data_IF_268349947729
#
_entry.id   IF_268349947729
#
_cell.length_a   1.000
_cell.length_b   1.000
_cell.length_c   1.000
_cell.angle_alpha   90.00
_cell.angle_beta   90.00
_cell.angle_gamma   90.00
#
_symmetry.space_group_name_H-M   'P 1'
#
loop_
_entity.id
_entity.type
_entity.pdbx_description
1 polymer ?
#
# COMPACT_ATOMS: atom_id res chain seq x y z
N UNK A 1 26.89 -25.92 -4.29
CA UNK A 1 26.41 -25.38 -2.85
C UNK A 1 26.46 -23.57 -3.24
N UNK A 2 27.06 -23.23 -3.97
CA UNK A 2 26.40 -21.81 -4.71
C UNK A 2 25.07 -22.04 -5.62
N UNK A 3 24.44 -23.30 -5.72
CA UNK A 3 23.67 -23.60 -6.51
C UNK A 3 22.45 -23.42 -5.98
N UNK A 4 22.42 -23.09 -4.73
CA UNK A 4 20.64 -22.63 -4.03
C UNK A 4 21.01 -21.25 -2.92
N UNK A 5 22.20 -20.55 -3.87
CA UNK A 5 22.24 -19.28 -3.08
C UNK A 5 21.55 -18.23 -4.84
N UNK A 6 20.08 -17.63 -4.31
CA UNK A 6 19.77 -16.66 -5.05
C UNK A 6 20.29 -15.35 -4.51
N UNK A 7 20.15 -14.09 -5.27
CA UNK A 7 20.02 -12.85 -4.71
C UNK A 7 19.03 -12.81 -4.01
N UNK A 8 19.24 -11.72 -2.78
CA UNK A 8 18.33 -11.08 -2.05
C UNK A 8 17.15 -10.24 -2.65
N UNK A 9 17.79 -10.08 -4.14
CA UNK A 9 16.37 -8.94 -5.17
C UNK A 9 15.38 -10.23 -5.77
N UNK A 10 15.86 -11.06 -5.77
CA UNK A 10 15.10 -12.45 -6.17
C UNK A 10 14.28 -12.90 -5.33
N UNK A 11 13.95 -12.78 -3.92
CA UNK A 11 13.51 -13.29 -2.92
C UNK A 11 12.09 -12.52 -2.88
N UNK A 12 10.63 -13.10 -2.31
CA UNK A 12 9.59 -12.08 -2.38
C UNK A 12 9.91 -11.80 -1.29
N UNK A 13 10.15 -12.84 -0.15
CA UNK A 13 10.24 -12.38 1.58
C UNK A 13 11.39 -12.97 2.17
N UNK A 14 11.84 -12.15 3.20
CA UNK A 14 12.88 -12.81 4.35
C UNK A 14 12.45 -13.61 5.63
N UNK A 15 12.78 -14.79 5.99
CA UNK A 15 12.87 -15.04 7.10
C UNK A 15 14.67 -15.01 7.98
N UNK A 16 14.13 -14.73 9.07
CA UNK A 16 15.43 -14.27 10.09
C UNK A 16 15.47 -14.64 11.89
N UNK A 17 16.43 -14.98 12.48
CA UNK A 17 16.52 -14.62 13.34
C UNK A 17 16.29 -13.23 14.03
N UNK A 18 16.82 -12.22 13.09
CA UNK A 18 17.54 -10.72 13.47
C UNK A 18 16.80 -10.01 12.87
N UNK A 19 16.51 -8.61 12.99
CA UNK A 19 16.05 -7.65 12.22
C UNK A 19 17.07 -6.75 11.47
N UNK A 20 16.21 -6.90 10.16
CA UNK A 20 17.46 -6.80 9.16
C UNK A 20 16.73 -5.34 8.60
N UNK A 21 17.63 -4.27 7.83
CA UNK A 21 17.01 -3.39 7.14
C UNK A 21 16.86 -3.53 6.15
N UNK A 22 15.49 -3.92 5.45
CA UNK A 22 15.26 -4.10 4.33
C UNK A 22 13.86 -3.54 3.81
N UNK A 23 13.84 -3.10 2.50
CA UNK A 23 12.70 -3.06 1.94
C UNK A 23 11.12 -4.15 1.87
N UNK A 24 11.77 -5.63 1.58
CA UNK A 24 11.36 -6.51 1.65
C UNK A 24 10.50 -6.97 2.94
N UNK A 25 9.37 -7.84 2.41
CA UNK A 25 8.83 -8.16 3.94
C UNK A 25 9.58 -9.27 4.45
N UNK A 26 9.99 -8.86 5.84
CA UNK A 26 10.61 -9.17 6.86
C UNK A 26 9.92 -10.68 7.94
N UNK A 27 10.18 -11.49 8.32
CA UNK A 27 9.53 -11.93 9.36
C UNK A 27 10.67 -12.80 9.89
N UNK A 28 10.59 -11.64 10.94
CA UNK A 28 11.57 -12.27 12.24
C UNK A 28 11.03 -13.23 12.77
N UNK A 29 11.88 -14.58 13.19
CA UNK A 29 11.18 -15.57 13.67
C UNK A 29 10.97 -15.69 15.24
N UNK A 30 11.67 -15.18 15.89
CA UNK A 30 11.01 -14.94 17.28
C UNK A 30 10.06 -13.81 17.61
N UNK A 31 9.38 -13.60 16.46
CA UNK A 31 8.36 -12.65 16.78
C UNK A 31 6.95 -13.44 15.73
N UNK A 32 7.17 -14.16 14.62
CA UNK A 32 6.41 -14.74 14.05
C UNK A 32 6.34 -16.34 14.03
N UNK A 33 7.07 -17.21 14.41
CA UNK A 33 7.16 -18.32 14.31
C UNK A 33 6.57 -18.86 16.15
N UNK A 34 5.67 -19.94 16.16
CA UNK A 34 5.84 -20.18 17.94
C UNK A 34 6.71 -21.40 17.78
N UNK A 35 7.71 -21.31 18.90
CA UNK A 35 7.95 -22.47 19.38
C UNK A 35 7.53 -23.50 20.55
N UNK A 36 7.97 -24.42 20.04
CA UNK A 36 9.17 -25.06 19.34
C UNK A 36 8.41 -25.26 18.53
N UNK A 37 9.81 -25.83 17.93
CA UNK A 37 9.65 -25.96 16.23
C UNK A 37 9.40 -27.35 15.44
N UNK A 38 8.29 -27.04 14.46
CA UNK A 38 7.96 -28.54 14.24
C UNK A 38 7.69 -28.26 12.64
N UNK A 39 8.00 -29.09 11.59
CA UNK A 39 7.66 -28.40 10.41
C UNK A 39 6.23 -28.08 9.93
N UNK A 40 5.11 -28.88 10.45
CA UNK A 40 3.76 -28.06 10.38
C UNK A 40 3.80 -27.10 11.15
N UNK A 41 4.10 -26.71 11.83
CA UNK A 41 4.15 -25.47 12.92
C UNK A 41 4.90 -24.03 12.02
N UNK A 42 5.50 -24.86 11.79
CA UNK A 42 6.99 -23.30 10.86
C UNK A 42 6.14 -23.10 9.52
N UNK A 43 5.36 -24.37 9.07
CA UNK A 43 4.71 -23.88 7.39
C UNK A 43 3.27 -23.13 7.75
N UNK A 44 2.42 -23.40 8.88
CA UNK A 44 1.18 -22.71 9.39
C UNK A 44 1.64 -21.45 9.64
N UNK A 45 3.07 -21.02 10.29
CA UNK A 45 2.75 -19.98 10.59
C UNK A 45 3.51 -19.05 9.19
N UNK A 46 4.17 -19.83 8.68
CA UNK A 46 4.75 -18.87 7.76
C UNK A 46 3.82 -18.36 6.70
N UNK A 47 2.73 -19.48 6.45
CA UNK A 47 1.28 -19.05 5.62
C UNK A 47 0.41 -18.08 6.45
N UNK A 48 0.55 -17.96 7.39
CA UNK A 48 -0.54 -16.76 8.27
C UNK A 48 0.56 -15.48 8.29
N UNK A 49 1.79 -15.75 8.05
CA UNK A 49 2.51 -13.94 7.95
C UNK A 49 2.53 -13.89 6.42
N UNK A 50 2.07 -14.31 5.41
CA UNK A 50 2.18 -14.13 3.94
C UNK A 50 0.48 -13.50 3.74
N UNK A 51 -0.34 -13.95 4.66
CA UNK A 51 -1.85 -13.77 4.78
C UNK A 51 -1.90 -12.27 4.97
N UNK A 52 -1.30 -12.39 6.52
CA UNK A 52 -1.29 -10.89 6.99
C UNK A 52 -0.60 -10.03 6.16
N UNK A 53 0.76 -10.13 5.74
CA UNK A 53 0.67 -9.42 4.77
C UNK A 53 0.43 -8.69 3.67
N UNK A 54 -0.52 -9.77 2.81
CA UNK A 54 -1.43 -9.74 1.61
C UNK A 54 -2.48 -8.62 2.07
N UNK A 55 -3.04 -9.10 3.49
CA UNK A 55 -4.19 -8.23 3.83
C UNK A 55 -3.72 -6.76 4.14
N UNK A 56 -2.47 -6.61 4.98
CA UNK A 56 -2.07 -5.24 5.14
C UNK A 56 -1.57 -4.56 3.98
N UNK A 57 -1.11 -5.31 2.76
CA UNK A 57 -0.80 -4.64 1.23
C UNK A 57 -2.20 -3.79 0.80
N UNK A 58 -3.45 -4.95 0.81
CA UNK A 58 -4.85 -4.69 -0.01
C UNK A 58 -4.97 -3.68 0.88
N UNK A 59 -5.54 -3.51 2.37
CA UNK A 59 -5.59 -2.17 2.86
C UNK A 59 -4.72 -1.25 2.68
N UNK A 60 -3.44 -0.69 2.51
CA UNK A 60 -2.79 0.12 2.00
C UNK A 60 -3.24 0.22 0.59
N UNK A 61 -3.23 -0.16 0.06
CA UNK A 61 -3.89 0.17 -1.85
C UNK A 61 -5.06 0.94 -1.82
N UNK A 62 -6.47 0.08 -0.99
CA UNK A 62 -7.46 0.93 -0.71
C UNK A 62 -7.41 2.29 -0.03
N UNK A 63 -6.63 2.28 1.09
CA UNK A 63 -6.61 3.21 1.57
C UNK A 63 -6.31 4.51 0.53
N UNK A 64 -4.53 3.87 -0.67
CA UNK A 64 -4.52 4.97 -1.84
C UNK A 64 -5.58 5.61 -2.65
N UNK A 65 -6.15 4.52 -2.86
CA UNK A 65 -7.61 4.79 -3.84
C UNK A 65 -8.60 5.38 -3.67
N UNK A 66 -8.98 5.66 -1.93
CA UNK A 66 -9.77 6.42 -0.99
C UNK A 66 -9.57 8.21 -1.20
N UNK A 67 -8.14 8.15 -0.83
CA UNK A 67 -7.30 9.73 -1.30
C UNK A 67 -7.61 10.14 -2.82
N UNK A 68 -7.09 9.31 -3.64
CA UNK A 68 -7.30 9.68 -4.96
C UNK A 68 -8.56 9.95 -5.37
N UNK A 69 -9.45 8.94 -4.89
CA UNK A 69 -10.96 9.45 -4.94
C UNK A 69 -11.59 10.90 -4.82
N UNK A 70 -10.88 11.23 -3.22
CA UNK A 70 -11.77 12.57 -2.36
C UNK A 70 -11.02 13.52 -3.46
N UNK A 71 -9.08 13.41 -3.65
CA UNK A 71 -8.60 14.47 -4.74
C UNK A 71 -9.23 14.42 -5.92
N UNK A 72 -9.64 13.79 -6.48
CA UNK A 72 -10.59 14.23 -7.54
C UNK A 72 -11.98 15.02 -7.36
N UNK A 73 -12.36 14.54 -6.64
CA UNK A 73 -13.73 15.72 -5.35
C UNK A 73 -13.40 16.76 -5.73
N UNK A 74 -12.47 17.14 -5.33
CA UNK A 74 -11.70 18.70 -4.89
C UNK A 74 -11.69 18.85 -6.39
N UNK A 75 -10.79 18.63 -6.71
CA UNK A 75 -10.57 19.22 -8.71
C UNK A 75 -11.62 18.89 -9.19
N UNK A 76 -12.87 18.23 -8.79
CA UNK A 76 -14.75 18.51 -9.94
C UNK A 76 -15.26 19.97 -9.20
N UNK A 77 -14.88 19.63 -7.78
CA UNK A 77 -15.48 21.03 -6.86
C UNK A 77 -15.06 22.34 -7.70
N UNK A 78 -13.65 22.38 -7.85
CA UNK A 78 -12.93 23.66 -8.24
C UNK A 78 -13.03 24.29 -9.69
N UNK A 79 -13.51 23.06 -10.41
CA UNK A 79 -14.02 23.31 -11.96
C UNK A 79 -15.40 23.99 -11.92
N UNK A 80 -16.53 23.26 -10.99
CA UNK A 80 -17.47 23.72 -10.72
C UNK A 80 -17.47 25.11 -10.45
N UNK A 81 -16.83 25.73 -9.25
CA UNK A 81 -16.21 27.39 -9.31
C UNK A 81 -16.29 27.63 -9.98
N UNK A 82 -14.96 27.48 -10.89
CA UNK A 82 -14.46 28.23 -11.95
C UNK A 82 -15.70 28.47 -12.85
N UNK A 83 -16.11 27.75 -13.13
CA UNK A 83 -17.26 27.69 -14.65
C UNK A 83 -18.38 28.34 -14.06
N UNK A 84 -19.05 28.67 -12.68
CA UNK A 84 -20.02 29.44 -11.94
C UNK A 84 -19.28 30.50 -12.15
N UNK A 85 -18.16 31.04 -12.01
CA UNK A 85 -17.22 32.36 -11.54
C UNK A 85 -17.24 33.26 -12.92
N UNK A 86 -16.91 32.27 -13.76
CA UNK A 86 -16.47 32.49 -15.31
C UNK A 86 -17.91 32.94 -16.24
N UNK A 87 -19.25 32.44 -15.67
CA UNK A 87 -20.27 32.44 -16.27
C UNK A 87 -20.92 34.07 -15.36
N UNK A 88 -21.12 34.00 -14.50
CA UNK A 88 -21.14 35.38 -13.71
C UNK A 88 -20.18 36.36 -13.95
N UNK A 89 -19.09 36.68 -14.79
CA UNK A 89 -18.37 37.36 -15.47
C UNK A 89 -18.99 37.69 -16.40
N UNK A 90 -18.75 36.78 -17.35
CA UNK A 90 -19.76 36.87 -18.91
C UNK A 90 -21.01 37.97 -18.84
N UNK A 91 -22.05 37.15 -17.80
CA UNK A 91 -22.91 37.94 -16.86
C UNK A 91 -22.95 39.38 -16.64
N UNK A 92 -21.86 39.68 -16.28
CA UNK A 92 -21.62 41.48 -15.64
C UNK A 92 -21.65 42.06 -17.14
N UNK A 93 -20.35 41.03 -17.98
CA UNK A 93 -20.10 42.29 -18.89
C UNK A 93 -20.87 42.60 -20.19
N UNK A 94 -22.20 41.15 -20.29
CA UNK A 94 -22.65 41.08 -21.46
C UNK A 94 -23.96 42.34 -20.59
N UNK A 95 -24.16 42.71 -19.74
CA UNK A 95 -25.20 43.83 -19.08
C UNK A 95 -24.85 44.99 -19.68
N UNK A 96 -25.26 45.84 -20.81
CA UNK A 96 -25.06 47.33 -20.88
C UNK A 96 -25.44 48.05 -19.67
N UNK A 97 -25.00 48.71 -19.14
CA UNK A 97 -25.01 49.93 -18.10
C UNK A 97 -26.85 50.87 -18.86
#
# INVERSE_FOLDING_TARGET
>A
MNDYLSSLKDCDFILTDKFIDTNKPLCVIEKYLRMPFSQKSVEEDVKRFYRYLLQKNILRAHQVAMLAIRENEKECQIRELLEEYTKKLCQIIKTPL
#
